data_IF_980104612319
#
_entry.id   IF_980104612319
#
_cell.length_a   1.000
_cell.length_b   1.000
_cell.length_c   1.000
_cell.angle_alpha   90.00
_cell.angle_beta   90.00
_cell.angle_gamma   90.00
#
_symmetry.space_group_name_H-M   'P 1'
#
loop_
_entity.id
_entity.type
_entity.pdbx_description
1 polymer ?
#
# COMPACT_ATOMS: atom_id res chain seq x y z
N UNK A 1 -25.01 -7.48 2.45
CA UNK A 1 -23.22 -8.33 2.13
C UNK A 1 -22.22 -7.06 2.18
N UNK A 2 -21.07 -6.76 2.76
CA UNK A 2 -20.68 -5.95 3.05
C UNK A 2 -19.68 -5.20 2.58
N UNK A 3 -18.99 -6.17 1.19
CA UNK A 3 -18.23 -5.88 0.89
C UNK A 3 -18.10 -4.23 -0.13
N UNK A 4 -19.03 -4.14 -0.10
CA UNK A 4 -19.45 -2.80 -0.73
C UNK A 4 -18.67 -1.87 0.25
N UNK A 5 -19.14 -1.89 1.28
CA UNK A 5 -19.09 -0.74 2.59
C UNK A 5 -17.37 -0.81 2.63
N UNK A 6 -16.79 -1.77 2.90
CA UNK A 6 -15.14 -2.26 2.89
C UNK A 6 -14.78 -1.55 1.89
N UNK A 7 -14.98 -1.48 0.00
CA UNK A 7 -14.55 -1.46 -0.92
C UNK A 7 -14.67 -0.11 -0.99
N UNK A 8 -15.64 0.71 -0.57
CA UNK A 8 -16.02 1.97 -0.57
C UNK A 8 -14.56 2.95 0.25
N UNK A 9 -14.00 1.97 1.31
CA UNK A 9 -12.81 2.73 1.72
C UNK A 9 -11.81 2.87 0.78
N UNK A 10 -11.64 2.21 -0.20
CA UNK A 10 -10.35 2.66 -0.87
C UNK A 10 -10.88 3.83 -1.87
N UNK A 11 -11.42 4.55 -2.21
CA UNK A 11 -12.00 5.87 -2.52
C UNK A 11 -11.29 7.09 -1.21
N UNK A 12 -11.55 6.89 -0.37
CA UNK A 12 -10.81 7.65 0.52
C UNK A 12 -9.23 7.62 0.62
N UNK A 13 -9.01 6.76 0.57
CA UNK A 13 -7.86 6.23 0.85
C UNK A 13 -6.93 6.50 0.18
N UNK A 14 -6.96 6.56 -1.60
CA UNK A 14 -6.69 7.38 -2.62
C UNK A 14 -6.66 8.71 -2.59
N UNK A 15 -8.00 9.07 -1.78
CA UNK A 15 -7.72 10.79 -1.80
C UNK A 15 -6.76 11.07 -1.05
N UNK A 16 -7.03 10.49 -0.06
CA UNK A 16 -5.64 10.67 1.16
C UNK A 16 -4.16 10.71 0.52
N UNK A 17 -3.67 9.98 0.08
CA UNK A 17 -2.18 10.06 -0.73
C UNK A 17 -2.65 11.22 -1.64
N UNK A 18 -3.31 11.32 -2.17
CA UNK A 18 -3.62 12.71 -3.10
C UNK A 18 -3.54 14.47 -2.35
N UNK A 19 -3.98 14.36 -1.25
CA UNK A 19 -3.94 15.38 -0.32
C UNK A 19 -2.58 15.49 0.60
N UNK A 20 -1.86 14.25 0.63
CA UNK A 20 -0.42 13.90 0.86
C UNK A 20 0.30 14.69 0.30
N UNK A 21 0.13 14.27 -0.93
CA UNK A 21 0.89 15.07 -2.31
C UNK A 21 1.54 16.22 -2.30
N UNK A 22 -0.20 16.76 -2.11
CA UNK A 22 -0.19 17.95 -2.18
C UNK A 22 -0.02 19.23 -1.21
N UNK A 23 0.02 18.59 0.21
CA UNK A 23 0.39 19.11 1.05
C UNK A 23 2.11 19.09 0.98
N UNK A 24 2.45 18.04 0.66
CA UNK A 24 3.59 17.62 0.42
C UNK A 24 4.56 18.69 -0.03
N UNK A 25 4.40 19.14 -1.46
CA UNK A 25 4.59 19.55 -2.25
C UNK A 25 5.77 18.90 -3.17
N UNK A 26 5.86 17.61 -2.93
CA UNK A 26 6.71 17.34 -3.45
C UNK A 26 6.39 15.85 -4.22
N UNK A 27 6.62 15.45 -5.67
CA UNK A 27 6.49 14.82 -6.25
C UNK A 27 6.84 13.15 -5.64
N UNK A 28 5.65 12.85 -4.68
CA UNK A 28 6.40 11.52 -4.31
C UNK A 28 6.58 10.44 -5.73
N UNK A 29 7.34 9.84 -5.02
CA UNK A 29 7.64 8.65 -6.11
C UNK A 29 9.16 9.36 -7.24
N UNK A 30 9.78 10.23 -7.57
CA UNK A 30 10.39 11.02 -8.11
C UNK A 30 12.28 11.01 -7.77
N UNK A 31 11.78 10.94 -6.61
CA UNK A 31 13.29 10.84 -6.20
C UNK A 31 13.63 9.46 -5.74
N UNK A 32 12.45 8.88 -5.39
CA UNK A 32 12.32 7.24 -4.85
C UNK A 32 12.85 6.20 -6.61
N UNK A 33 11.81 6.71 -7.72
CA UNK A 33 12.01 6.15 -8.86
C UNK A 33 13.55 6.60 -9.93
N UNK A 34 14.16 7.73 -8.97
CA UNK A 34 15.59 8.04 -9.94
C UNK A 34 16.22 7.15 -8.78
N UNK A 35 16.53 6.64 -7.63
CA UNK A 35 16.75 5.40 -7.11
C UNK A 35 16.58 4.73 -7.28
N UNK A 36 15.94 3.71 -7.60
CA UNK A 36 15.61 2.50 -8.27
C UNK A 36 15.80 2.61 -9.44
N UNK A 37 15.81 3.26 -10.89
CA UNK A 37 16.54 3.10 -12.16
C UNK A 37 18.25 3.46 -11.78
N UNK A 38 18.59 3.81 -10.71
CA UNK A 38 20.17 3.70 -10.37
C UNK A 38 20.51 2.73 -9.97
N UNK A 39 19.69 1.40 -9.10
CA UNK A 39 19.97 0.47 -8.86
C UNK A 39 19.61 -0.53 -9.98
N UNK A 40 18.58 -0.48 -10.60
CA UNK A 40 18.63 -1.12 -11.88
C UNK A 40 19.70 -1.49 -12.56
N UNK A 41 20.34 -0.20 -12.74
CA UNK A 41 21.44 0.26 -13.70
C UNK A 41 22.45 -0.63 -13.29
N UNK A 42 22.91 -0.49 -11.75
CA UNK A 42 23.73 -0.77 -11.70
C UNK A 42 24.02 -2.39 -11.51
N UNK A 43 22.49 -3.14 -11.19
CA UNK A 43 22.50 -4.83 -11.14
C UNK A 43 22.79 -4.80 -12.41
N UNK A 44 22.31 -3.92 -13.43
CA UNK A 44 22.52 -4.41 -14.92
C UNK A 44 23.82 -5.03 -15.46
N UNK A 45 24.92 -3.61 -14.86
CA UNK A 45 26.40 -3.40 -15.11
C UNK A 45 26.73 -4.84 -14.20
N UNK A 46 26.35 -4.56 -13.31
CA UNK A 46 27.14 -5.77 -12.25
C UNK A 46 27.19 -7.15 -12.98
N UNK A 47 25.75 -7.37 -13.60
CA UNK A 47 25.31 -8.52 -14.06
C UNK A 47 25.85 -8.95 -15.64
N UNK A 48 26.31 -7.93 -16.36
CA UNK A 48 26.59 -8.04 -17.47
C UNK A 48 29.01 -7.79 -17.43
N UNK A 49 29.00 -7.53 -16.32
CA UNK A 49 30.50 -7.63 -16.06
C UNK A 49 30.94 -9.03 -15.37
N UNK A 50 29.51 -9.89 -14.77
CA UNK A 50 29.86 -10.81 -14.04
C UNK A 50 29.89 -12.13 -14.92
N UNK A 51 29.08 -12.17 -15.68
CA UNK A 51 29.12 -13.30 -17.09
C UNK A 51 29.22 -12.63 -18.20
N UNK A 52 30.22 -11.75 -18.27
CA UNK A 52 30.83 -11.35 -19.46
C UNK A 52 29.59 -11.54 -21.02
N UNK A 53 28.86 -11.09 -20.54
CA UNK A 53 27.31 -11.07 -21.91
C UNK A 53 26.52 -10.06 -21.64
N UNK A 54 26.00 -9.22 -22.78
CA UNK A 54 25.02 -8.25 -22.58
C UNK A 54 23.57 -8.90 -22.34
N UNK A 55 22.80 -7.52 -21.39
CA UNK A 55 21.63 -8.15 -21.12
C UNK A 55 20.75 -7.87 -22.16
N UNK A 56 19.88 -8.59 -22.59
CA UNK A 56 18.39 -8.60 -23.24
C UNK A 56 18.11 -7.29 -23.32
N UNK A 57 17.43 -6.47 -23.84
CA UNK A 57 16.80 -4.82 -23.77
C UNK A 57 15.80 -5.03 -22.84
N UNK A 58 14.81 -6.26 -23.31
CA UNK A 58 13.43 -6.33 -22.39
C UNK A 58 14.32 -6.31 -20.93
N UNK A 59 14.82 -7.34 -20.69
CA UNK A 59 15.15 -7.49 -19.64
C UNK A 59 16.11 -6.12 -18.24
N UNK A 60 16.52 -5.47 -19.37
CA UNK A 60 17.35 -4.03 -19.05
C UNK A 60 16.38 -3.37 -19.18
N UNK A 61 15.34 -2.77 -19.52
CA UNK A 61 14.07 -2.09 -19.35
C UNK A 61 12.96 -2.67 -18.19
N UNK A 62 13.63 -3.71 -17.77
CA UNK A 62 12.55 -4.08 -17.11
C UNK A 62 13.01 -4.30 -15.30
N UNK A 63 14.29 -4.26 -15.08
CA UNK A 63 15.49 -3.80 -14.09
C UNK A 63 15.48 -2.31 -14.09
N UNK A 64 15.53 -1.51 -15.01
CA UNK A 64 15.85 -0.38 -14.86
C UNK A 64 14.68 1.18 -14.99
N UNK A 65 13.48 0.68 -15.25
CA UNK A 65 12.15 1.21 -15.33
C UNK A 65 11.84 1.32 -13.54
N UNK A 66 11.89 2.37 -13.16
CA UNK A 66 11.78 2.67 -11.40
C UNK A 66 9.71 2.72 -11.49
N UNK A 67 9.54 2.48 -10.11
CA UNK A 67 8.32 2.40 -9.54
C UNK A 67 7.36 3.72 -10.62
N UNK A 68 6.24 3.28 -11.26
CA UNK A 68 5.41 4.68 -11.44
C UNK A 68 4.68 5.24 -10.39
N UNK A 69 4.33 6.56 -10.19
CA UNK A 69 3.57 6.99 -9.02
C UNK A 69 1.89 6.07 -8.88
N UNK A 70 1.82 5.71 -10.15
CA UNK A 70 0.45 5.21 -10.42
C UNK A 70 0.54 3.77 -9.52
N UNK A 71 2.10 2.86 -9.39
CA UNK A 71 2.10 1.47 -8.68
C UNK A 71 2.24 1.85 -7.54
N UNK A 72 2.81 2.83 -7.03
CA UNK A 72 3.25 3.20 -5.58
C UNK A 72 1.93 3.51 -4.62
N UNK A 73 0.51 4.14 -5.62
CA UNK A 73 -0.77 4.60 -5.64
C UNK A 73 -1.85 2.79 -4.80
N UNK A 74 -1.30 2.46 -6.29
CA UNK A 74 -1.93 1.08 -6.05
C UNK A 74 -1.13 -0.02 -5.12
N UNK A 75 -0.24 -0.30 -5.07
CA UNK A 75 0.55 -0.84 -3.80
C UNK A 75 0.20 -0.03 -2.74
N UNK A 76 0.01 0.93 -2.34
CA UNK A 76 -0.40 1.43 -0.77
C UNK A 76 -1.76 1.17 -0.50
N UNK A 77 -2.80 0.91 -1.95
CA UNK A 77 -3.79 0.67 -1.72
C UNK A 77 -3.88 -0.74 -1.53
N UNK A 78 -3.57 -1.31 -2.34
CA UNK A 78 -3.58 -3.26 -2.01
C UNK A 78 -3.48 -3.32 -0.51
N UNK A 79 -2.41 -2.92 0.03
CA UNK A 79 -1.87 -2.88 1.29
C UNK A 79 -2.74 -2.49 2.22
N UNK A 80 -3.23 -1.06 2.42
CA UNK A 80 -4.36 -0.54 2.73
C UNK A 80 -5.72 -1.34 2.97
N UNK A 81 -5.95 -1.44 2.01
CA UNK A 81 -7.56 -2.73 2.02
C UNK A 81 -7.19 -4.25 2.57
N UNK A 82 -6.25 -5.05 2.47
CA UNK A 82 -5.55 -5.92 2.86
C UNK A 82 -5.88 -6.11 4.55
N UNK A 83 -4.81 -5.40 4.72
CA UNK A 83 -4.82 -5.10 6.41
C UNK A 83 -6.54 -4.83 7.11
N UNK A 84 -7.09 -3.56 6.31
CA UNK A 84 -8.60 -3.66 6.96
C UNK A 84 -9.21 -4.99 6.90
N UNK A 85 -9.50 -5.49 5.72
CA UNK A 85 -10.07 -6.69 5.85
C UNK A 85 -9.31 -7.76 6.48
N UNK A 86 -8.31 -8.34 6.95
CA UNK A 86 -7.44 -9.11 7.84
C UNK A 86 -7.61 -8.51 8.90
N UNK A 87 -8.07 -7.42 9.52
CA UNK A 87 -8.33 -6.83 10.97
C UNK A 87 -9.65 -7.03 11.18
N UNK A 88 -10.19 -6.66 10.32
CA UNK A 88 -12.22 -7.15 10.30
C UNK A 88 -12.45 -8.59 9.97
N UNK A 89 -11.90 -10.01 9.14
CA UNK A 89 -11.96 -11.10 9.26
C UNK A 89 -11.63 -11.61 11.15
N UNK A 90 -10.02 -11.24 11.62
CA UNK A 90 -9.75 -11.22 12.80
C UNK A 90 -10.91 -11.58 13.97
N UNK A 91 -11.62 -10.28 13.95
CA UNK A 91 -12.67 -10.16 14.78
C UNK A 91 -13.93 -10.74 14.60
N UNK A 92 -13.96 -10.74 13.17
CA UNK A 92 -15.25 -11.94 13.22
C UNK A 92 -15.09 -13.35 13.73
N UNK A 93 -13.91 -13.71 13.37
CA UNK A 93 -13.33 -15.04 13.46
C UNK A 93 -12.80 -15.49 15.17
N UNK A 94 -12.89 -14.15 16.09
CA UNK A 94 -12.51 -14.07 17.69
C UNK A 94 -14.13 -14.19 18.77
N UNK A 95 -15.33 -13.67 17.85
CA UNK A 95 -16.50 -13.79 18.86
C UNK A 95 -17.57 -14.76 17.94
N UNK A 96 -17.85 -15.85 18.71
CA UNK A 96 -19.32 -16.11 18.57
C UNK A 96 -20.53 -15.45 18.19
N UNK A 97 -20.54 -13.72 19.03
CA UNK A 97 -21.20 -13.30 18.85
C UNK A 97 -21.58 -12.19 17.34
N UNK A 98 -20.06 -12.33 17.41
CA UNK A 98 -20.06 -11.28 16.12
C UNK A 98 -20.92 -11.94 14.73
N UNK A 99 -22.08 -12.08 14.16
CA UNK A 99 -22.81 -12.67 13.26
C UNK A 99 -22.45 -12.47 11.87
N UNK A 100 -21.58 -11.53 11.37
CA UNK A 100 -21.15 -11.45 10.25
C UNK A 100 -20.16 -10.35 9.79
N UNK A 101 -19.56 -10.01 8.89
CA UNK A 101 -18.40 -8.74 8.95
C UNK A 101 -18.92 -7.31 8.59
N UNK A 102 -20.02 -6.92 8.93
CA UNK A 102 -20.40 -5.75 8.70
C UNK A 102 -20.77 -5.40 10.27
N UNK A 103 -20.94 -5.91 11.13
CA UNK A 103 -20.87 -6.20 12.50
C UNK A 103 -19.08 -5.94 12.78
N UNK A 104 -18.52 -7.01 12.63
CA UNK A 104 -17.10 -6.86 12.64
C UNK A 104 -16.39 -5.66 12.21
N UNK A 105 -17.04 -5.46 10.96
CA UNK A 105 -16.17 -3.45 10.62
C UNK A 105 -16.31 -2.81 11.53
N UNK A 106 -17.98 -2.60 12.11
CA UNK A 106 -18.50 -1.79 13.31
C UNK A 106 -17.42 -2.03 14.35
N UNK A 107 -17.15 -2.97 14.92
CA UNK A 107 -16.28 -3.25 16.22
C UNK A 107 -15.30 -2.94 16.02
N UNK A 108 -14.32 -3.50 14.96
CA UNK A 108 -13.41 -2.70 14.67
C UNK A 108 -13.11 -0.81 14.70
N UNK A 109 -13.95 -0.25 14.00
CA UNK A 109 -14.21 0.94 13.62
C UNK A 109 -14.07 1.47 15.25
N UNK A 110 -15.45 0.90 15.85
CA UNK A 110 -14.88 1.59 17.21
C UNK A 110 -14.51 1.20 18.62
N UNK A 111 -13.60 0.28 18.54
CA UNK A 111 -12.41 -0.60 19.19
C UNK A 111 -11.18 0.64 19.04
N UNK A 112 -10.99 1.29 17.32
CA UNK A 112 -9.80 2.28 16.89
C UNK A 112 -10.15 3.37 17.87
N UNK A 113 -11.29 4.23 17.79
CA UNK A 113 -11.92 5.09 18.26
C UNK A 113 -11.81 4.92 19.42
N UNK A 114 -12.04 3.83 20.13
CA UNK A 114 -12.02 4.09 21.43
C UNK A 114 -10.84 4.21 22.12
N UNK A 115 -9.87 3.13 21.65
CA UNK A 115 -8.16 3.31 21.84
C UNK A 115 -8.01 4.28 21.84
N UNK A 116 -8.51 5.51 20.72
CA UNK A 116 -7.71 6.82 20.47
C UNK A 116 -8.42 7.61 22.00
N UNK A 117 -9.45 7.78 22.06
CA UNK A 117 -10.05 8.57 23.56
C UNK A 117 -9.22 7.90 24.84
N UNK A 118 -9.11 6.89 25.29
CA UNK A 118 -8.18 6.01 26.46
C UNK A 118 -6.47 6.87 25.94
N UNK A 119 -6.14 7.12 24.83
CA UNK A 119 -4.67 7.26 24.58
C UNK A 119 -4.45 8.71 24.70
N UNK A 120 -5.97 9.32 24.86
CA UNK A 120 -5.80 10.86 24.69
C UNK A 120 -6.26 11.36 26.64
N UNK A 121 -6.73 10.21 27.51
CA UNK A 121 -6.67 10.55 28.70
C UNK A 121 -8.31 11.19 28.87
N UNK A 122 -8.99 10.82 28.30
CA UNK A 122 -10.85 11.24 28.25
C UNK A 122 -11.35 9.80 28.26
#
# INVERSE_FOLDING_TARGET
MCIRDSLNAGGVTVSYFEWVKNLARIRFGYLERRNEERRGQMIVEALEKMLNTTVPPEIRDQLTTGSDELALVRSGLDDTMRNAYNNIRDIFNASEDVIDLRTAAFVCGIKRIAKRYESMGI
#
